data_IF_236664920523
#
_entry.id   IF_236664920523
#
_cell.length_a   1.000
_cell.length_b   1.000
_cell.length_c   1.000
_cell.angle_alpha   90.00
_cell.angle_beta   90.00
_cell.angle_gamma   90.00
#
_symmetry.space_group_name_H-M   'P 1'
#
loop_
_entity.id
_entity.type
_entity.pdbx_description
1 polymer ?
#
# COMPACT_ATOMS: atom_id res chain seq x y z
N UNK A 1 25.15 -16.18 -10.92
CA UNK A 1 24.68 -14.89 -10.38
C UNK A 1 22.88 -15.63 -10.71
N UNK A 2 22.33 -16.05 -9.90
CA UNK A 2 20.58 -16.95 -10.57
C UNK A 2 19.50 -15.91 -9.99
N UNK A 3 19.89 -15.72 -8.54
CA UNK A 3 18.57 -14.68 -8.03
C UNK A 3 18.39 -13.52 -7.91
N UNK A 4 19.46 -12.39 -8.51
CA UNK A 4 18.95 -11.32 -8.36
C UNK A 4 17.87 -11.05 -10.26
N UNK A 5 17.95 -11.90 -11.24
CA UNK A 5 17.02 -12.21 -12.17
C UNK A 5 15.57 -12.00 -12.00
N UNK A 6 15.46 -13.29 -10.49
CA UNK A 6 14.07 -13.21 -10.20
C UNK A 6 12.95 -11.85 -9.99
N UNK A 7 13.96 -10.74 -9.46
CA UNK A 7 13.53 -9.66 -8.94
C UNK A 7 13.78 -8.32 -9.76
N UNK A 8 12.21 -8.59 -10.47
CA UNK A 8 12.37 -7.61 -11.57
C UNK A 8 12.62 -5.98 -11.32
N UNK A 9 11.74 -5.67 -9.80
CA UNK A 9 11.75 -4.76 -9.36
C UNK A 9 12.70 -4.23 -8.12
N UNK A 10 13.77 -3.59 -8.21
CA UNK A 10 14.50 -3.42 -7.02
C UNK A 10 14.77 -1.62 -6.53
N UNK A 11 14.75 -1.79 -5.23
CA UNK A 11 15.08 -0.52 -4.67
C UNK A 11 16.21 -0.35 -3.24
N UNK A 12 16.88 0.71 -3.34
CA UNK A 12 17.63 0.81 -2.72
C UNK A 12 17.33 1.95 -1.90
N UNK A 13 17.29 2.21 -0.61
CA UNK A 13 17.84 3.40 0.20
C UNK A 13 18.83 4.38 0.15
N UNK A 14 18.88 5.42 1.55
CA UNK A 14 20.22 5.56 1.62
C UNK A 14 21.37 4.54 2.01
N UNK A 15 22.40 4.76 1.26
CA UNK A 15 23.91 3.64 1.45
C UNK A 15 25.10 4.57 1.94
N UNK A 16 25.72 4.01 2.45
CA UNK A 16 26.89 4.29 3.22
C UNK A 16 28.34 4.71 1.90
N UNK A 17 28.28 3.53 0.98
CA UNK A 17 29.37 3.44 -0.06
C UNK A 17 28.14 3.60 -1.51
N UNK A 18 28.86 4.35 -2.48
CA UNK A 18 27.93 4.03 -3.93
C UNK A 18 28.66 2.74 -4.37
N UNK A 19 29.74 2.32 -4.16
CA UNK A 19 29.73 0.81 -4.82
C UNK A 19 28.85 -0.13 -4.23
N UNK A 20 28.04 0.07 -3.08
CA UNK A 20 27.40 -0.67 -2.85
C UNK A 20 25.95 -0.81 -3.42
N UNK A 21 25.07 0.44 -4.07
CA UNK A 21 24.55 0.90 -5.10
C UNK A 21 24.48 0.14 -6.27
N UNK A 22 25.61 -0.42 -7.11
CA UNK A 22 25.63 -1.31 -8.11
C UNK A 22 25.28 -2.40 -7.55
N UNK A 23 25.68 -3.29 -6.52
CA UNK A 23 25.35 -4.30 -5.85
C UNK A 23 23.84 -4.47 -5.52
N UNK A 24 23.11 -3.05 -5.45
CA UNK A 24 21.97 -3.58 -5.35
C UNK A 24 20.83 -2.94 -6.31
N UNK A 25 20.94 -2.48 -7.44
CA UNK A 25 20.15 -2.31 -8.26
C UNK A 25 20.84 -2.78 -9.57
N UNK A 26 22.59 -3.14 -9.80
CA UNK A 26 22.93 -3.47 -10.79
C UNK A 26 24.09 -2.54 -11.53
N UNK A 27 24.69 -3.10 -12.15
CA UNK A 27 25.89 -2.33 -12.45
C UNK A 27 25.78 -1.19 -13.23
N UNK A 28 26.23 0.09 -13.55
CA UNK A 28 26.10 1.20 -13.97
C UNK A 28 24.89 1.79 -12.93
N UNK A 29 23.85 1.48 -12.22
CA UNK A 29 22.66 2.36 -11.76
C UNK A 29 22.82 3.45 -11.23
N UNK A 30 24.25 3.53 -10.30
CA UNK A 30 25.01 4.56 -10.23
C UNK A 30 25.48 5.96 -10.79
N UNK A 31 25.96 5.01 -12.19
CA UNK A 31 25.90 6.44 -13.15
C UNK A 31 25.32 6.88 -13.92
N UNK A 32 23.86 5.71 -14.21
CA UNK A 32 23.06 6.63 -14.13
C UNK A 32 21.67 7.44 -13.47
N UNK A 33 22.39 7.65 -12.54
CA UNK A 33 21.97 8.47 -11.41
C UNK A 33 21.51 8.42 -9.58
N UNK A 34 21.60 7.04 -9.78
CA UNK A 34 21.10 6.31 -8.44
C UNK A 34 22.12 6.42 -7.59
N UNK A 35 22.42 7.94 -6.89
CA UNK A 35 23.21 8.32 -5.84
C UNK A 35 22.95 7.76 -4.89
N UNK A 36 22.99 7.15 -4.11
CA UNK A 36 22.19 6.31 -2.90
C UNK A 36 22.60 6.88 -1.60
N UNK A 37 24.37 7.40 -1.57
CA UNK A 37 25.12 7.84 -0.73
C UNK A 37 25.18 9.32 -0.58
N UNK A 38 24.23 9.53 -1.98
CA UNK A 38 24.38 11.26 -1.36
C UNK A 38 22.19 11.89 -1.11
N UNK A 39 22.15 10.68 -0.31
CA UNK A 39 20.49 10.98 0.22
C UNK A 39 21.01 11.17 1.31
N UNK A 40 20.75 12.72 2.14
CA UNK A 40 20.49 13.08 3.55
C UNK A 40 19.99 12.50 4.44
N UNK A 41 20.37 12.15 5.56
CA UNK A 41 19.95 11.26 6.90
C UNK A 41 18.65 11.76 6.94
N UNK A 42 18.11 13.16 7.23
CA UNK A 42 16.97 13.98 7.10
C UNK A 42 15.92 13.43 6.44
N UNK A 43 16.29 13.13 5.15
CA UNK A 43 15.68 12.18 4.39
C UNK A 43 14.69 10.77 4.69
N UNK A 44 13.88 10.47 5.33
CA UNK A 44 13.91 9.41 6.03
C UNK A 44 13.07 9.03 4.95
N UNK A 45 13.09 7.39 4.37
CA UNK A 45 12.12 6.46 3.51
C UNK A 45 12.19 7.04 2.12
N UNK A 46 13.39 7.89 1.73
CA UNK A 46 14.05 8.27 0.32
C UNK A 46 14.68 7.24 -0.17
N UNK A 47 14.94 7.21 -1.33
CA UNK A 47 15.27 5.68 -2.07
C UNK A 47 15.33 5.87 -3.61
N UNK A 48 15.58 5.08 -4.26
CA UNK A 48 15.68 4.96 -5.63
C UNK A 48 15.41 3.68 -6.01
N UNK A 49 14.32 3.37 -6.95
CA UNK A 49 13.87 2.23 -7.61
C UNK A 49 14.58 2.24 -9.32
N UNK A 50 14.65 0.71 -9.57
CA UNK A 50 14.89 0.41 -10.94
C UNK A 50 14.20 -1.04 -11.04
N UNK A 51 13.30 -0.75 -12.73
CA UNK A 51 12.27 -1.91 -13.22
C UNK A 51 13.55 -2.37 -14.38
N UNK A 52 13.24 -3.72 -13.90
CA UNK A 52 13.77 -4.80 -15.17
C UNK A 52 13.66 -3.96 -16.74
N UNK A 53 14.14 -4.05 -17.95
CA UNK A 53 14.23 -3.34 -19.03
C UNK A 53 13.64 -1.81 -18.72
N UNK A 54 13.96 -0.87 -17.86
CA UNK A 54 14.41 0.49 -17.89
C UNK A 54 15.47 0.60 -17.15
N UNK A 55 15.95 1.54 -18.35
CA UNK A 55 16.92 2.38 -17.60
C UNK A 55 16.75 3.53 -16.73
N UNK A 56 15.28 4.01 -16.65
CA UNK A 56 15.01 4.95 -15.95
C UNK A 56 15.40 4.56 -14.39
N UNK A 57 16.48 5.75 -13.93
CA UNK A 57 16.10 5.43 -12.05
C UNK A 57 15.31 6.60 -11.37
N UNK A 58 14.18 5.86 -10.63
CA UNK A 58 13.34 6.99 -9.82
C UNK A 58 13.27 7.31 -8.73
N UNK A 59 13.61 8.51 -8.46
CA UNK A 59 13.25 8.60 -6.64
C UNK A 59 12.40 8.21 -6.21
N UNK A 60 11.85 7.79 -5.02
CA UNK A 60 10.56 7.90 -4.13
C UNK A 60 11.13 7.74 -2.81
N UNK A 61 9.61 8.30 -2.31
CA UNK A 61 9.72 8.30 -1.05
C UNK A 61 8.88 7.32 -0.35
N UNK A 62 9.02 6.35 0.58
CA UNK A 62 8.10 5.63 1.12
C UNK A 62 7.23 6.35 1.90
N UNK A 63 5.86 5.80 2.03
CA UNK A 63 5.09 6.58 3.12
C UNK A 63 5.39 6.18 4.76
N UNK A 64 5.27 6.97 5.64
CA UNK A 64 5.62 6.58 7.10
C UNK A 64 4.00 5.90 7.60
N UNK A 65 4.46 4.59 8.26
CA UNK A 65 3.52 4.48 8.82
C UNK A 65 4.31 4.21 10.70
N UNK A 66 3.22 4.45 12.05
CA UNK A 66 3.47 4.12 12.98
C UNK A 66 3.75 3.25 13.02
N UNK A 67 4.37 2.27 14.42
CA UNK A 67 3.47 1.06 14.87
C UNK A 67 2.27 0.54 15.19
N UNK A 68 1.23 1.43 15.92
CA UNK A 68 0.25 2.17 15.95
C UNK A 68 -0.46 1.45 15.07
N UNK A 69 -0.17 2.41 13.42
CA UNK A 69 -1.05 2.11 12.49
C UNK A 69 -0.69 0.66 11.63
N UNK A 70 0.44 0.29 12.06
CA UNK A 70 0.76 -0.88 11.63
C UNK A 70 -0.15 -2.45 12.45
N UNK A 71 -0.27 -1.75 13.93
CA UNK A 71 -0.74 -2.93 14.78
C UNK A 71 -2.21 -2.82 14.36
N UNK A 72 -3.21 -1.53 14.01
CA UNK A 72 -4.19 -1.42 13.95
C UNK A 72 -4.36 -1.83 12.39
N UNK A 73 -3.82 -2.19 11.60
CA UNK A 73 -4.21 -2.48 10.12
C UNK A 73 -3.82 -4.26 10.42
N UNK A 74 -3.68 -4.69 11.18
CA UNK A 74 -2.92 -6.35 11.41
C UNK A 74 -4.16 -6.44 11.86
N UNK A 75 -4.96 -6.21 13.15
CA UNK A 75 -5.82 -6.90 14.10
C UNK A 75 -6.90 -6.58 12.78
N UNK A 76 -7.37 -5.50 12.19
CA UNK A 76 -8.45 -5.07 11.05
C UNK A 76 -8.07 -6.35 10.16
N UNK A 77 -7.36 -6.18 9.62
CA UNK A 77 -7.05 -7.49 8.47
C UNK A 77 -6.29 -8.87 8.64
N UNK A 78 -6.62 -9.54 9.75
CA UNK A 78 -6.15 -10.63 9.86
C UNK A 78 -6.60 -12.30 8.87
N UNK A 79 -5.35 -12.61 8.35
CA UNK A 79 -5.98 -13.70 7.65
C UNK A 79 -6.64 -14.89 9.02
N UNK A 80 -7.76 -15.34 7.85
CA UNK A 80 -8.40 -16.41 8.83
C UNK A 80 -7.50 -17.76 8.83
N UNK A 81 -7.20 -18.74 9.57
CA UNK A 81 -6.72 -19.71 10.33
C UNK A 81 -6.00 -20.44 8.52
N UNK A 82 -4.99 -20.28 8.87
CA UNK A 82 -4.13 -20.82 7.72
C UNK A 82 -4.23 -22.98 8.05
N UNK A 83 -5.37 -22.92 7.01
CA UNK A 83 -5.44 -24.76 6.97
C UNK A 83 -3.64 -24.91 6.69
N UNK A 84 -3.21 -25.72 6.97
CA UNK A 84 -2.03 -26.21 6.11
C UNK A 84 -2.78 -28.06 6.02
N UNK A 85 -2.75 -28.03 4.87
CA UNK A 85 -3.26 -29.27 4.06
C UNK A 85 -2.37 -30.08 4.37
N UNK A 86 -1.33 -30.56 5.04
CA UNK A 86 -0.58 -31.51 5.40
C UNK A 86 -0.46 -32.08 6.68
N UNK A 87 -1.43 -32.29 7.41
CA UNK A 87 -1.85 -32.81 8.76
C UNK A 87 -3.10 -32.97 8.58
N UNK A 88 -4.33 -33.75 7.74
CA UNK A 88 -5.83 -34.34 7.25
C UNK A 88 -5.33 -35.77 8.20
N UNK A 89 -5.18 -35.95 9.39
CA UNK A 89 -4.77 -37.11 9.82
C UNK A 89 -3.75 -37.38 11.61
N UNK A 90 -4.73 -37.20 12.41
CA UNK A 90 -4.51 -37.62 13.59
C UNK A 90 -4.96 -36.54 14.55
N UNK A 91 -6.12 -36.46 15.13
CA UNK A 91 -7.01 -36.33 16.09
C UNK A 91 -8.79 -36.76 15.74
N UNK A 92 -9.36 -37.90 15.99
CA UNK A 92 -10.39 -38.00 15.93
C UNK A 92 -10.55 -37.98 17.75
N UNK A 93 -11.69 -37.45 18.74
CA UNK A 93 -12.01 -37.35 20.09
C UNK A 93 -11.58 -37.44 21.03
N UNK A 94 -12.29 -35.66 21.39
CA UNK A 94 -12.63 -35.39 22.30
C UNK A 94 -14.09 -34.98 22.51
N UNK A 95 -15.09 -36.35 22.50
CA UNK A 95 -16.74 -36.28 22.74
C UNK A 95 -16.70 -35.74 24.46
N UNK A 96 -17.26 -34.72 24.33
CA UNK A 96 -18.00 -34.77 25.83
C UNK A 96 -19.41 -34.08 25.47
N UNK A 97 -20.20 -34.74 25.28
CA UNK A 97 -21.39 -34.44 25.07
C UNK A 97 -22.40 -33.42 26.45
N UNK A 98 -22.98 -32.74 26.73
CA UNK A 98 -24.45 -32.32 27.09
C UNK A 98 -25.53 -32.20 26.17
N UNK A 99 -26.39 -32.54 26.36
CA UNK A 99 -27.68 -32.71 25.86
C UNK A 99 -28.40 -31.49 26.10
N UNK A 100 -29.01 -31.05 24.88
CA UNK A 100 -30.53 -30.23 25.71
C UNK A 100 -30.91 -29.89 24.07
N UNK A 101 -31.93 -30.95 23.72
CA UNK A 101 -33.05 -30.56 22.88
C UNK A 101 -34.79 -30.56 23.52
N UNK A 102 -35.93 -29.57 22.94
CA UNK A 102 -36.32 -29.71 21.64
C UNK A 102 -36.81 -28.67 20.73
N UNK A 103 -37.38 -29.32 19.94
CA UNK A 103 -37.99 -29.07 18.38
C UNK A 103 -39.58 -27.93 18.63
N UNK A 104 -39.56 -27.26 18.18
CA UNK A 104 -39.95 -27.50 16.39
C UNK A 104 -40.68 -25.97 15.43
N UNK A 105 -40.52 -26.52 14.05
CA UNK A 105 -39.81 -25.25 12.70
C UNK A 105 -41.73 -24.91 12.88
N UNK A 106 -41.72 -23.07 12.77
CA UNK A 106 -42.47 -22.49 12.32
C UNK A 106 -42.07 -22.02 10.96
N UNK A 107 -43.05 -22.20 9.68
CA UNK A 107 -42.67 -21.87 8.28
C UNK A 107 -43.33 -20.14 8.40
N UNK A 108 -42.70 -19.26 7.75
CA UNK A 108 -43.40 -17.86 7.09
C UNK A 108 -42.04 -17.01 6.97
N UNK A 109 -41.80 -16.52 5.97
CA UNK A 109 -41.11 -15.46 5.34
C UNK A 109 -40.44 -15.76 4.03
N UNK A 110 -40.74 -15.03 2.81
CA UNK A 110 -40.36 -15.19 1.93
C UNK A 110 -39.22 -14.68 1.23
N UNK A 111 -37.95 -15.40 0.66
CA UNK A 111 -37.15 -15.10 -0.16
C UNK A 111 -37.36 -14.00 -1.08
N UNK A 112 -36.78 -12.83 -1.03
CA UNK A 112 -36.50 -12.09 -1.97
C UNK A 112 -35.23 -11.55 -2.40
N UNK A 113 -34.57 -12.01 -3.72
CA UNK A 113 -33.07 -12.12 -3.40
C UNK A 113 -33.40 -10.59 -4.69
N UNK A 114 -33.06 -9.35 -4.87
CA UNK A 114 -33.09 -8.18 -5.88
C UNK A 114 -32.10 -8.74 -6.66
N UNK A 115 -32.97 -9.33 -8.30
CA UNK A 115 -31.89 -9.54 -9.31
C UNK A 115 -32.22 -8.10 -9.75
N UNK A 116 -31.40 -6.95 -9.93
CA UNK A 116 -31.26 -5.98 -10.97
C UNK A 116 -30.59 -6.17 -12.38
N UNK A 117 -31.10 -6.16 -13.35
CA UNK A 117 -30.98 -6.76 -14.69
C UNK A 117 -29.94 -5.49 -15.26
N UNK A 118 -28.67 -5.99 -15.87
CA UNK A 118 -27.99 -4.97 -16.57
C UNK A 118 -28.91 -4.93 -18.24
N UNK A 119 -29.37 -4.08 -18.76
CA UNK A 119 -29.68 -3.48 -20.29
C UNK A 119 -28.87 -1.94 -20.10
N UNK A 120 -27.87 -1.92 -21.28
CA UNK A 120 -27.45 -0.30 -21.36
C UNK A 120 -28.17 0.29 -21.56
N UNK A 121 -27.51 1.61 -21.85
CA UNK A 121 -26.84 2.61 -23.47
C UNK A 121 -27.61 4.08 -23.16
N UNK A 122 -26.26 4.74 -23.10
CA UNK A 122 -25.62 6.02 -23.57
C UNK A 122 -24.43 6.38 -23.37
N UNK A 123 -23.80 7.12 -24.37
CA UNK A 123 -22.66 7.61 -24.73
C UNK A 123 -22.50 8.85 -24.09
N UNK A 124 -21.43 9.02 -23.59
CA UNK A 124 -20.30 10.72 -23.65
C UNK A 124 -20.92 11.32 -22.30
N UNK A 125 -19.73 11.95 -21.71
CA UNK A 125 -19.14 12.87 -21.54
C UNK A 125 -17.93 13.25 -20.73
N UNK A 126 -16.82 13.61 -21.07
CA UNK A 126 -15.77 14.46 -20.44
C UNK A 126 -15.91 15.75 -19.85
N UNK A 127 -15.35 15.70 -18.38
CA UNK A 127 -15.48 16.32 -17.55
C UNK A 127 -13.81 15.99 -16.71
N UNK A 128 -13.27 17.19 -16.83
CA UNK A 128 -12.06 18.08 -16.84
C UNK A 128 -12.67 18.84 -15.89
N UNK A 129 -12.02 19.64 -14.33
CA UNK A 129 -12.06 20.57 -14.20
C UNK A 129 -12.67 20.65 -12.72
N UNK A 130 -11.91 20.21 -11.85
CA UNK A 130 -12.10 21.24 -10.02
C UNK A 130 -11.31 20.84 -9.22
N UNK A 131 -9.88 21.64 -9.31
CA UNK A 131 -10.41 22.82 -8.75
C UNK A 131 -10.25 23.52 -8.32
N UNK A 132 -10.26 22.90 -7.10
CA UNK A 132 -10.76 23.65 -5.40
C UNK A 132 -9.44 25.19 -5.30
N UNK A 133 -10.02 26.21 -5.63
CA UNK A 133 -9.44 27.62 -4.98
C UNK A 133 -8.82 27.67 -3.87
N UNK A 134 -7.50 28.13 -4.14
CA UNK A 134 -6.81 28.81 -2.62
C UNK A 134 -7.45 29.98 -1.62
N UNK A 135 -7.99 29.84 -0.47
CA UNK A 135 -8.52 30.78 0.14
C UNK A 135 -7.66 31.88 0.05
N UNK A 136 -8.18 33.16 -0.30
CA UNK A 136 -6.75 34.40 0.03
C UNK A 136 -7.49 34.55 1.21
N UNK A 137 -6.02 34.92 2.15
CA UNK A 137 -6.50 35.45 3.36
C UNK A 137 -5.85 36.91 2.95
N UNK A 138 -6.94 37.70 3.38
CA UNK A 138 -6.43 39.21 2.93
C UNK A 138 -5.32 39.02 4.15
N UNK A 139 -4.51 40.07 3.52
CA UNK A 139 -3.33 40.86 4.43
C UNK A 139 -4.19 42.03 5.21
N UNK A 140 -3.93 42.20 6.42
CA UNK A 140 -4.46 43.90 6.71
C UNK A 140 -2.95 43.83 7.44
N UNK A 141 -2.62 45.92 7.29
CA UNK A 141 -1.72 46.29 8.43
C UNK A 141 -0.68 46.70 7.75
N UNK A 142 -0.49 48.20 6.60
CA UNK A 142 0.54 49.00 6.49
C UNK A 142 0.60 49.54 7.48
N UNK A 143 1.40 49.97 8.25
CA UNK A 143 1.59 50.99 8.97
C UNK A 143 2.60 52.41 8.25
N UNK A 144 2.49 53.93 7.86
CA UNK A 144 3.77 54.68 7.50
C UNK A 144 4.30 55.08 8.60
N UNK A 145 5.68 54.83 8.61
CA UNK A 145 6.40 55.75 9.32
C UNK A 145 7.11 56.86 8.35
N UNK A 146 7.80 57.52 8.42
CA UNK A 146 8.67 58.37 7.96
C UNK A 146 10.15 58.31 8.14
N UNK A 147 10.94 58.53 7.92
CA UNK A 147 12.16 59.15 7.75
C UNK A 147 13.41 59.21 6.70
N UNK A 148 13.62 60.00 6.01
CA UNK A 148 15.01 60.10 5.17
C UNK A 148 15.02 61.41 4.13
#
# INVERSE_FOLDING_TARGET
MKWRDLFPTRMALRLVEGSKCGMVLGDGARDRGARCEEITETARGVGYVVEAGSRAVTRVRAAYLTDDDIRQLAQTHRPGPVLHSGEAGRRLMTSTHSAQQPEPISKDGAATCPRTTLTGTRRSSVSSGSSRPCRVSRCPGASPTASG
#
